data_IF_245947147987
#
_entry.id   IF_245947147987
#
_cell.length_a   1.000
_cell.length_b   1.000
_cell.length_c   1.000
_cell.angle_alpha   90.00
_cell.angle_beta   90.00
_cell.angle_gamma   90.00
#
_symmetry.space_group_name_H-M   'P 1'
#
loop_
_entity.id
_entity.type
_entity.pdbx_description
1 polymer ?
#
# COMPACT_ATOMS: atom_id res chain seq x y z
N UNK A 1 -5.75 -23.08 3.25
CA UNK A 1 -6.01 -21.66 2.65
C UNK A 1 -6.56 -21.15 4.09
N UNK A 2 -5.65 -20.81 4.54
CA UNK A 2 -6.14 -19.59 6.06
C UNK A 2 -6.99 -17.97 5.47
N UNK A 3 -7.46 -17.77 5.91
CA UNK A 3 -8.97 -16.61 5.74
C UNK A 3 -8.29 -15.59 5.00
N UNK A 4 -9.21 -14.79 4.30
CA UNK A 4 -9.25 -13.41 3.16
C UNK A 4 -9.50 -12.67 4.41
N UNK A 5 -8.60 -11.32 4.64
CA UNK A 5 -8.58 -10.65 5.69
C UNK A 5 -10.41 -10.36 5.69
N UNK A 6 -10.89 -9.97 7.26
CA UNK A 6 -12.48 -9.27 7.61
C UNK A 6 -11.93 -7.57 6.65
N UNK A 7 -12.36 -7.72 5.52
CA UNK A 7 -12.94 -6.40 4.67
C UNK A 7 -13.88 -5.57 5.91
N UNK A 8 -13.63 -4.27 6.30
CA UNK A 8 -14.27 -3.65 6.84
C UNK A 8 -15.57 -2.98 5.65
N UNK A 9 -16.63 -2.86 5.98
CA UNK A 9 -17.37 -2.55 4.91
C UNK A 9 -17.16 -0.63 4.54
N UNK A 10 -16.15 0.10 5.67
CA UNK A 10 -15.63 0.81 5.45
C UNK A 10 -14.37 0.88 4.28
N UNK A 11 -13.85 0.02 3.59
CA UNK A 11 -13.27 -0.57 2.74
C UNK A 11 -13.62 -0.88 1.41
N UNK A 12 -14.94 -1.41 1.70
CA UNK A 12 -15.86 -1.79 0.49
C UNK A 12 -15.96 -0.45 -0.38
N UNK A 13 -16.16 0.53 0.24
CA UNK A 13 -16.08 1.53 -0.96
C UNK A 13 -15.57 2.39 -1.65
N UNK A 14 -14.04 1.30 -0.92
CA UNK A 14 -12.82 1.68 -2.31
C UNK A 14 -12.41 1.15 -3.50
N UNK A 15 -13.18 0.20 -3.46
CA UNK A 15 -13.46 -1.04 -4.59
C UNK A 15 -14.04 -0.21 -6.28
N UNK A 16 -15.25 0.65 -5.57
CA UNK A 16 -15.61 1.60 -6.51
C UNK A 16 -14.87 2.14 -7.57
N UNK A 17 -14.49 1.96 -8.40
CA UNK A 17 -13.54 2.33 -9.37
C UNK A 17 -14.13 3.33 -10.51
N UNK A 18 -13.97 4.49 -10.45
CA UNK A 18 -14.80 5.43 -11.70
C UNK A 18 -13.53 5.75 -12.65
N UNK A 19 -13.50 5.03 -13.83
CA UNK A 19 -12.36 5.25 -14.86
C UNK A 19 -12.72 6.81 -15.04
N UNK A 20 -11.84 7.12 -15.24
CA UNK A 20 -11.69 8.59 -15.89
C UNK A 20 -10.42 8.98 -17.17
N UNK A 21 -10.60 10.53 -18.03
CA UNK A 21 -9.82 10.21 -18.95
C UNK A 21 -8.07 10.07 -18.74
N UNK A 22 -7.56 8.88 -18.75
CA UNK A 22 -6.47 8.81 -18.12
C UNK A 22 -6.10 8.13 -17.44
N UNK A 23 -6.94 8.26 -15.66
CA UNK A 23 -6.70 7.54 -14.24
C UNK A 23 -8.13 6.95 -14.18
N UNK A 24 -8.11 6.62 -12.70
CA UNK A 24 -9.54 6.23 -11.95
C UNK A 24 -9.40 7.03 -10.82
N UNK A 25 -10.46 7.21 -10.49
CA UNK A 25 -10.84 7.63 -8.90
C UNK A 25 -11.83 6.75 -8.18
N UNK A 26 -11.66 6.97 -6.52
CA UNK A 26 -12.32 5.58 -6.04
C UNK A 26 -12.91 6.67 -4.35
N UNK A 27 -14.02 6.27 -4.37
CA UNK A 27 -14.25 7.07 -3.27
C UNK A 27 -13.01 7.51 -1.60
N UNK A 28 -11.80 6.71 -1.79
CA UNK A 28 -11.47 6.71 -0.64
C UNK A 28 -9.97 7.49 -0.83
N UNK A 29 -9.99 7.86 -1.97
CA UNK A 29 -8.84 8.94 -2.16
C UNK A 29 -8.77 10.65 -2.14
N UNK A 30 -10.64 10.66 -1.24
CA UNK A 30 -10.87 12.15 -0.56
C UNK A 30 -10.26 11.86 1.18
N UNK A 31 -9.85 10.28 1.42
CA UNK A 31 -9.89 10.22 2.61
C UNK A 31 -8.23 11.04 3.14
N UNK A 32 -8.20 11.58 4.03
CA UNK A 32 -6.92 12.14 4.65
C UNK A 32 -5.58 11.25 4.86
N UNK A 33 -5.88 9.79 5.64
CA UNK A 33 -5.14 8.91 5.65
C UNK A 33 -6.51 7.63 5.79
N UNK A 34 -5.54 6.67 5.46
CA UNK A 34 -6.06 5.04 5.22
C UNK A 34 -5.00 4.18 6.15
N UNK A 35 -6.19 3.38 6.74
CA UNK A 35 -5.31 2.29 7.90
C UNK A 35 -5.51 0.97 7.25
N UNK A 36 -4.25 0.58 7.67
CA UNK A 36 -4.57 -0.87 7.22
C UNK A 36 -4.04 -1.69 8.20
N UNK A 37 -4.62 -3.71 8.29
CA UNK A 37 -4.24 -4.27 9.62
C UNK A 37 -4.21 -5.97 9.55
N UNK A 38 -2.69 -6.17 9.15
CA UNK A 38 -2.55 -7.47 8.95
C UNK A 38 -1.78 -8.28 10.38
N UNK A 39 -2.09 -9.61 10.21
CA UNK A 39 -1.70 -10.01 11.68
C UNK A 39 0.01 -10.21 11.62
N UNK A 40 0.33 -10.57 10.48
CA UNK A 40 1.70 -10.51 9.92
C UNK A 40 2.70 -9.12 9.90
N UNK A 41 2.10 -8.24 9.99
CA UNK A 41 2.61 -7.15 9.69
C UNK A 41 2.23 -5.87 10.66
N UNK A 42 0.94 -5.78 11.77
CA UNK A 42 0.46 -5.08 12.11
C UNK A 42 0.15 -3.88 11.59
N UNK A 43 -0.75 -2.99 12.41
CA UNK A 43 -1.21 -2.17 11.56
C UNK A 43 -0.36 -0.73 10.76
N UNK A 44 -0.61 -0.65 9.73
CA UNK A 44 -0.07 0.79 8.63
C UNK A 44 -0.95 1.38 8.40
N UNK A 45 -0.67 3.09 8.67
CA UNK A 45 -1.66 3.95 8.26
C UNK A 45 -0.74 4.76 7.09
N UNK A 46 -1.37 5.34 6.05
CA UNK A 46 -1.37 6.03 5.09
C UNK A 46 -1.47 7.34 4.82
N UNK A 47 -1.03 8.34 5.31
CA UNK A 47 -1.55 9.80 5.14
C UNK A 47 -1.80 10.17 3.62
N UNK A 48 -3.41 10.51 3.15
CA UNK A 48 -3.10 10.54 1.55
C UNK A 48 -3.46 12.47 1.77
N UNK A 49 -3.69 12.78 0.40
CA UNK A 49 -4.25 14.19 0.18
C UNK A 49 -2.92 15.08 -0.64
N UNK A 50 -1.94 14.89 -0.31
CA UNK A 50 -0.93 15.82 -1.20
C UNK A 50 -1.39 15.73 -2.77
N UNK A 51 -1.37 16.94 -3.21
CA UNK A 51 -1.63 17.61 -4.60
C UNK A 51 -0.92 16.78 -5.78
N UNK A 52 -1.39 16.00 -5.95
CA UNK A 52 -0.79 14.99 -7.77
C UNK A 52 -1.28 13.75 -8.03
N UNK A 53 -1.39 13.33 -8.70
CA UNK A 53 -0.83 11.96 -8.84
C UNK A 53 -0.03 10.73 -8.15
N UNK A 54 -0.73 10.18 -7.46
CA UNK A 54 0.35 9.11 -6.19
C UNK A 54 0.27 9.08 -4.81
N UNK A 55 -0.59 10.27 -4.71
CA UNK A 55 -0.63 10.66 -3.48
C UNK A 55 -1.74 10.04 -2.35
N UNK A 56 -2.17 9.54 -3.36
CA UNK A 56 -3.52 8.23 -2.61
C UNK A 56 -3.24 6.75 -2.44
N UNK A 57 -2.96 5.92 -1.47
CA UNK A 57 -3.22 5.00 -1.99
C UNK A 57 -4.16 4.00 -2.77
N UNK A 58 -3.61 3.40 -3.78
CA UNK A 58 -4.17 2.48 -5.17
C UNK A 58 -4.70 1.55 -4.56
N UNK A 59 -5.99 1.26 -5.48
CA UNK A 59 -6.31 -0.37 -5.15
C UNK A 59 -5.16 -0.95 -5.47
N UNK A 60 -4.79 -1.31 -6.75
CA UNK A 60 -3.70 -2.35 -6.81
C UNK A 60 -2.36 -2.53 -5.79
N UNK A 61 -2.58 -1.51 -5.08
CA UNK A 61 -1.03 -1.36 -3.75
C UNK A 61 -1.87 -2.02 -2.62
N UNK A 62 -2.91 -2.20 -2.58
CA UNK A 62 -3.56 -2.54 -1.10
C UNK A 62 -3.87 -3.78 -1.60
N UNK A 63 -4.20 -4.42 -2.49
CA UNK A 63 -4.14 -6.09 -3.21
C UNK A 63 -2.86 -6.50 -2.92
N UNK A 64 -1.84 -5.78 -3.59
CA UNK A 64 -0.92 -6.34 -3.50
C UNK A 64 -0.25 -6.64 -2.47
N UNK A 65 -0.53 -5.71 -0.81
CA UNK A 65 -0.16 -5.53 0.12
C UNK A 65 -0.64 -6.53 0.75
N UNK A 66 -2.10 -6.68 0.65
CA UNK A 66 -2.59 -8.16 1.08
C UNK A 66 -2.06 -9.56 0.88
N UNK A 67 -1.40 -9.65 -0.26
CA UNK A 67 -1.46 -10.69 -1.04
C UNK A 67 0.04 -10.95 -0.31
N UNK A 68 1.12 -9.86 0.06
CA UNK A 68 2.30 -10.45 0.74
C UNK A 68 2.07 -10.54 2.08
N UNK A 69 1.18 -9.72 2.71
CA UNK A 69 0.98 -9.93 3.83
C UNK A 69 0.32 -11.43 4.54
N UNK A 70 -0.58 -11.57 3.99
CA UNK A 70 -1.37 -12.97 4.16
C UNK A 70 -1.17 -14.05 3.65
N UNK A 71 -0.42 -14.39 2.52
CA UNK A 71 0.17 -14.91 1.74
C UNK A 71 1.42 -15.81 2.47
N UNK A 72 1.99 -16.94 2.95
CA UNK A 72 3.26 -17.38 3.65
C UNK A 72 3.88 -17.73 2.50
N UNK A 73 3.87 -17.80 1.27
CA UNK A 73 4.93 -17.62 -0.02
C UNK A 73 5.73 -16.41 -0.16
N UNK A 74 4.63 -15.14 -0.14
CA UNK A 74 4.57 -14.01 -0.39
C UNK A 74 5.84 -13.08 0.89
N UNK A 75 5.31 -13.72 2.35
CA UNK A 75 6.05 -13.19 3.19
C UNK A 75 7.39 -13.80 3.20
N UNK A 76 7.59 -14.88 2.86
CA UNK A 76 9.24 -15.64 2.96
C UNK A 76 9.63 -15.17 2.08
N UNK A 77 9.58 -15.02 0.52
CA UNK A 77 9.42 -14.77 -0.74
C UNK A 77 10.51 -13.26 0.12
N UNK A 78 10.34 -12.44 0.78
CA UNK A 78 10.37 -11.25 1.10
C UNK A 78 11.65 -10.82 1.80
N UNK A 79 11.60 -11.96 3.04
CA UNK A 79 11.97 -11.97 4.29
C UNK A 79 13.99 -12.04 3.72
N UNK A 80 14.61 -10.92 4.90
CA UNK A 80 16.15 -11.20 4.59
C UNK A 80 16.21 -10.09 2.92
N UNK A 81 15.34 -10.50 2.07
CA UNK A 81 16.13 -9.65 0.65
C UNK A 81 15.49 -8.11 0.65
N UNK A 82 16.54 -7.89 0.01
CA UNK A 82 16.59 -6.18 -0.82
C UNK A 82 15.58 -6.17 -1.83
N UNK A 83 14.26 -4.82 -1.76
CA UNK A 83 13.15 -5.00 -2.49
C UNK A 83 13.15 -3.34 -2.98
N UNK A 84 12.83 -3.29 -4.05
CA UNK A 84 12.62 -2.24 -4.99
C UNK A 84 11.39 -2.01 -5.31
N UNK A 85 10.55 -1.08 -4.84
CA UNK A 85 9.10 -0.80 -5.51
C UNK A 85 9.12 0.34 -6.61
N UNK A 86 8.77 -0.05 -7.58
CA UNK A 86 8.51 0.60 -8.92
C UNK A 86 7.47 1.69 -8.50
N UNK A 87 7.18 2.92 -9.04
CA UNK A 87 5.84 3.65 -8.73
C UNK A 87 5.28 3.32 -7.85
N UNK A 88 6.05 3.64 -6.79
CA UNK A 88 5.45 3.39 -4.74
C UNK A 88 4.42 4.28 -4.60
N UNK A 89 3.94 5.51 -5.26
CA UNK A 89 2.98 6.49 -4.94
C UNK A 89 3.05 6.58 -3.57
N UNK A 90 2.34 6.52 -2.54
CA UNK A 90 2.19 6.19 -0.90
C UNK A 90 3.59 5.42 -0.45
N UNK A 91 3.85 4.37 -1.20
CA UNK A 91 4.74 3.55 -0.29
C UNK A 91 4.44 2.75 0.34
N UNK A 92 3.15 1.80 0.19
CA UNK A 92 2.33 0.81 0.76
C UNK A 92 2.84 -0.25 0.73
N UNK A 93 3.60 -0.96 0.27
CA UNK A 93 3.46 -2.22 -0.73
C UNK A 93 5.15 -2.21 0.16
N UNK A 94 5.78 -1.36 0.10
CA UNK A 94 7.62 -1.26 0.42
C UNK A 94 7.36 -0.98 2.10
N UNK A 95 6.79 -0.48 2.83
CA UNK A 95 6.37 -0.88 3.95
C UNK A 95 5.79 -1.71 4.89
N UNK A 96 4.99 -2.44 3.46
CA UNK A 96 4.58 -3.75 4.25
C UNK A 96 5.66 -4.75 4.11
N UNK A 97 6.41 -4.72 2.81
CA UNK A 97 7.71 -6.00 2.85
C UNK A 97 8.55 -5.42 4.18
N UNK A 98 9.30 -3.91 4.34
CA UNK A 98 9.78 -4.01 5.38
C UNK A 98 9.34 -4.72 6.63
N UNK A 99 7.97 -4.64 6.74
CA UNK A 99 7.34 -5.28 7.73
C UNK A 99 7.56 -6.32 8.09
N UNK A 100 7.70 -6.90 6.73
CA UNK A 100 7.62 -8.90 6.50
C UNK A 100 9.38 -9.12 6.64
N UNK A 101 10.49 -7.86 6.68
CA UNK A 101 11.67 -8.34 7.14
C UNK A 101 12.53 -8.36 6.23
N UNK A 102 11.79 -7.28 4.87
CA UNK A 102 12.89 -7.21 3.97
C UNK A 102 14.67 -6.38 4.44
N UNK A 103 15.12 -7.22 4.26
CA UNK A 103 16.49 -6.31 4.81
C UNK A 103 17.14 -4.79 4.07
N UNK A 104 16.32 -4.44 2.94
CA UNK A 104 16.56 -3.47 2.70
C UNK A 104 15.24 -2.80 1.61
N UNK A 105 14.62 -2.03 1.61
CA UNK A 105 13.67 -1.40 1.09
C UNK A 105 13.94 0.02 0.12
N UNK A 106 14.13 0.23 -1.41
CA UNK A 106 14.01 1.31 -2.03
C UNK A 106 12.72 1.47 -2.58
N UNK A 107 11.84 2.57 -2.16
CA UNK A 107 11.18 3.12 -2.77
C UNK A 107 11.12 4.22 -3.64
N UNK A 108 10.71 4.37 -5.29
CA UNK A 108 10.73 5.08 -6.13
C UNK A 108 9.56 5.46 -6.53
N UNK A 109 9.19 6.65 -7.30
CA UNK A 109 8.82 6.81 -8.08
C UNK A 109 9.11 8.17 -8.76
N UNK A 110 8.07 8.01 -10.12
CA UNK A 110 8.92 9.44 -10.93
C UNK A 110 8.06 10.73 -11.07
N UNK A 111 7.12 10.91 -9.26
CA UNK A 111 6.37 12.17 -9.34
C UNK A 111 7.23 12.74 -7.96
N UNK A 112 7.56 13.90 -8.23
CA UNK A 112 8.56 14.55 -6.95
C UNK A 112 7.30 14.72 -5.76
N UNK A 113 5.98 14.98 -5.76
CA UNK A 113 5.13 15.17 -4.45
C UNK A 113 4.95 13.64 -3.51
N UNK A 114 5.51 12.80 -3.95
CA UNK A 114 5.02 11.20 -3.67
C UNK A 114 6.03 10.89 -1.96
N UNK A 115 6.93 11.58 -2.47
CA UNK A 115 8.29 11.48 -1.87
C UNK A 115 8.22 12.08 -0.13
N UNK A 116 6.71 12.98 -0.04
CA UNK A 116 6.60 13.25 1.61
C UNK A 116 5.56 12.36 1.98
N UNK A 117 4.59 11.41 1.50
CA UNK A 117 3.52 9.98 2.00
C UNK A 117 4.79 9.44 2.34
N UNK A 118 5.42 8.36 1.66
CA UNK A 118 6.58 7.30 1.37
C UNK A 118 7.55 7.77 2.59
N UNK A 119 7.10 6.52 3.71
CA UNK A 119 8.20 6.70 4.68
C UNK A 119 7.82 5.69 5.67
N UNK A 120 8.46 4.48 5.76
CA UNK A 120 9.02 3.38 6.70
C UNK A 120 9.40 3.94 7.68
N UNK A 121 8.43 3.61 9.20
CA UNK A 121 8.78 4.20 10.41
C UNK A 121 10.41 3.27 10.78
N UNK A 122 10.87 3.67 11.51
CA UNK A 122 12.13 2.81 11.69
C UNK A 122 11.65 2.56 13.30
#
# INVERSE_FOLDING_TARGET
>A
MPAVPLRTVAEDRCLIETIVTGAYINPCMIDSTRAFAWPSVGTVSIAQGSVGPGTTVLTAGTALASYLALDPDGSTAIRGKRVVELGCGTGLCGIVAARLGASQVLLTDGNSPTFSTARVPT
#
